data_IF_094474072320
#
_entry.id   IF_094474072320
#
_cell.length_a   1.000
_cell.length_b   1.000
_cell.length_c   1.000
_cell.angle_alpha   90.00
_cell.angle_beta   90.00
_cell.angle_gamma   90.00
#
_symmetry.space_group_name_H-M   'P 1'
#
loop_
_entity.id
_entity.type
_entity.pdbx_description
1 polymer ?
#
# COMPACT_ATOMS: atom_id res chain seq x y z
N UNK A 1 18.65 -2.04 17.57
CA UNK A 1 18.15 -1.93 18.99
C UNK A 1 18.43 -1.24 20.01
N UNK A 2 18.72 -0.20 20.62
CA UNK A 2 19.26 0.33 21.58
C UNK A 2 18.04 0.77 22.99
N UNK A 3 17.76 0.34 24.07
CA UNK A 3 16.82 0.96 24.86
C UNK A 3 17.66 1.71 25.75
N UNK A 4 16.78 2.31 26.30
CA UNK A 4 17.31 3.31 27.62
C UNK A 4 16.52 2.67 28.71
N UNK A 5 16.74 2.57 30.34
CA UNK A 5 16.45 2.67 31.40
C UNK A 5 14.36 2.48 31.11
N UNK A 6 14.12 3.81 30.78
CA UNK A 6 13.13 3.81 30.96
C UNK A 6 12.01 3.49 29.82
N UNK A 7 12.80 3.19 28.49
CA UNK A 7 12.11 2.29 27.23
C UNK A 7 12.08 0.71 28.20
N UNK A 8 12.63 0.18 28.55
CA UNK A 8 12.98 -1.15 29.20
C UNK A 8 11.35 -1.20 30.02
N UNK A 9 11.88 -0.22 31.24
CA UNK A 9 10.68 -0.49 32.13
C UNK A 9 9.30 -0.46 31.50
N UNK A 10 8.97 0.63 30.45
CA UNK A 10 7.48 0.57 29.97
C UNK A 10 7.47 -0.37 29.24
N UNK A 11 8.29 -1.00 28.57
CA UNK A 11 7.95 -2.30 27.48
C UNK A 11 7.59 -3.68 28.90
N UNK A 12 8.77 -3.15 30.16
CA UNK A 12 8.36 -4.49 31.00
C UNK A 12 6.64 -4.32 31.58
N UNK A 13 6.65 -3.23 31.78
CA UNK A 13 4.97 -2.76 32.63
C UNK A 13 3.97 -2.97 31.22
N UNK A 14 4.36 -2.96 30.01
CA UNK A 14 2.87 -3.04 29.16
C UNK A 14 2.78 -5.12 28.90
N UNK A 15 4.26 -5.61 28.72
CA UNK A 15 3.83 -6.75 28.72
C UNK A 15 3.63 -7.79 30.16
N UNK A 16 3.68 -7.11 30.89
CA UNK A 16 2.71 -7.21 32.72
C UNK A 16 1.75 -7.08 32.43
N UNK A 17 0.79 -6.25 31.97
CA UNK A 17 -0.73 -5.69 31.27
C UNK A 17 -0.93 -7.06 30.44
N UNK A 18 -0.64 -6.77 29.47
CA UNK A 18 -0.27 -7.66 28.48
C UNK A 18 -0.71 -9.44 29.33
N UNK A 19 0.27 -10.29 29.94
CA UNK A 19 -0.05 -11.08 30.12
C UNK A 19 -1.16 -11.46 31.65
N UNK A 20 -1.28 -10.23 32.24
CA UNK A 20 -2.81 -10.05 32.87
C UNK A 20 -3.65 -10.61 32.64
N UNK A 21 -3.88 -9.97 31.56
CA UNK A 21 -5.03 -9.57 30.52
C UNK A 21 -5.33 -10.73 29.55
N UNK A 22 -4.34 -11.47 29.44
CA UNK A 22 -4.82 -12.87 28.41
C UNK A 22 -5.11 -14.20 29.11
N UNK A 23 -6.19 -14.80 28.95
CA UNK A 23 -6.20 -16.36 29.05
C UNK A 23 -5.31 -17.64 28.20
N UNK A 24 -4.34 -17.08 27.03
CA UNK A 24 -3.90 -17.65 26.20
C UNK A 24 -2.52 -18.16 27.22
N UNK A 25 -1.91 -19.65 27.56
CA UNK A 25 -1.18 -19.84 27.86
C UNK A 25 -0.06 -19.50 27.12
N UNK A 26 0.35 -19.92 25.86
CA UNK A 26 1.08 -19.50 25.13
C UNK A 26 1.17 -17.93 25.29
N UNK A 27 0.79 -16.86 25.03
CA UNK A 27 1.50 -15.40 24.99
C UNK A 27 1.58 -15.00 26.55
N UNK A 28 1.19 -15.54 27.42
CA UNK A 28 1.33 -15.24 28.65
C UNK A 28 2.81 -16.19 29.05
N UNK A 29 3.34 -17.12 28.20
CA UNK A 29 4.24 -17.33 28.16
C UNK A 29 5.45 -16.60 27.16
N UNK A 30 4.94 -16.06 26.36
CA UNK A 30 5.68 -15.17 25.43
C UNK A 30 5.95 -14.02 25.93
N UNK A 31 5.18 -13.25 26.77
CA UNK A 31 4.96 -12.37 27.67
C UNK A 31 6.61 -12.31 28.89
N UNK A 32 6.07 -13.17 29.38
CA UNK A 32 7.34 -13.78 30.59
C UNK A 32 8.71 -13.60 29.95
N UNK A 33 8.92 -14.20 29.31
CA UNK A 33 10.76 -14.50 27.96
C UNK A 33 10.59 -13.12 27.80
N UNK A 34 10.26 -12.30 27.29
CA UNK A 34 9.99 -10.78 26.89
C UNK A 34 10.20 -10.14 28.33
N UNK A 35 9.90 -10.39 28.91
CA UNK A 35 9.62 -9.34 30.70
C UNK A 35 11.21 -9.94 30.95
N UNK A 36 11.83 -10.95 31.03
CA UNK A 36 12.92 -11.66 31.25
C UNK A 36 14.29 -10.85 30.23
N UNK A 37 14.07 -11.04 29.09
CA UNK A 37 14.53 -10.17 27.90
C UNK A 37 15.06 -8.70 28.47
N UNK A 38 14.48 -8.21 28.93
CA UNK A 38 14.40 -6.86 29.09
C UNK A 38 14.62 -6.59 30.29
N UNK A 39 14.23 -7.21 31.49
CA UNK A 39 14.75 -7.08 32.94
C UNK A 39 16.52 -7.66 32.88
N UNK A 40 17.15 -8.44 32.50
CA UNK A 40 18.27 -8.85 32.38
C UNK A 40 18.74 -7.81 31.49
N UNK A 41 18.77 -6.87 30.35
CA UNK A 41 19.09 -6.06 29.54
C UNK A 41 20.14 -6.79 28.13
N UNK A 42 19.74 -8.14 28.08
CA UNK A 42 19.47 -8.71 26.64
C UNK A 42 19.88 -8.33 25.36
N UNK A 43 20.56 -6.94 25.45
CA UNK A 43 20.17 -6.09 24.17
C UNK A 43 20.59 -6.76 22.65
N UNK A 44 21.67 -7.80 22.64
CA UNK A 44 21.22 -8.71 21.25
C UNK A 44 20.05 -9.39 20.92
N UNK A 45 19.46 -9.31 21.83
CA UNK A 45 18.29 -10.37 21.90
C UNK A 45 16.74 -8.69 21.52
N UNK A 46 16.84 -7.91 21.47
CA UNK A 46 15.59 -7.14 21.23
C UNK A 46 14.80 -6.96 19.94
N UNK A 47 15.84 -7.36 18.79
CA UNK A 47 14.82 -7.44 17.81
C UNK A 47 14.11 -8.60 17.31
N UNK A 48 13.83 -9.15 18.90
CA UNK A 48 12.56 -9.57 18.80
C UNK A 48 11.28 -9.09 18.66
N UNK A 49 11.16 -8.29 19.61
CA UNK A 49 10.68 -7.01 19.78
C UNK A 49 9.90 -5.97 18.44
N UNK A 50 10.54 -6.32 17.74
CA UNK A 50 9.71 -5.61 16.21
C UNK A 50 9.56 -6.66 14.91
N UNK A 51 9.71 -8.27 15.33
CA UNK A 51 9.61 -9.23 14.22
C UNK A 51 8.11 -8.77 13.68
N UNK A 52 7.24 -8.24 14.14
CA UNK A 52 6.09 -7.95 13.50
C UNK A 52 5.93 -6.95 12.71
N UNK A 53 6.48 -5.54 13.58
CA UNK A 53 7.08 -4.62 12.28
C UNK A 53 7.44 -4.33 11.13
N UNK A 54 7.09 -4.03 10.09
CA UNK A 54 7.18 -4.06 8.58
C UNK A 54 8.03 -3.33 8.44
N UNK A 55 8.73 -3.02 7.45
CA UNK A 55 9.90 -2.07 6.95
C UNK A 55 8.90 -0.30 6.74
N UNK A 56 9.58 0.80 7.42
CA UNK A 56 8.40 2.02 7.51
C UNK A 56 8.85 2.15 6.02
N UNK A 57 7.32 2.25 5.79
CA UNK A 57 6.93 3.09 4.64
C UNK A 57 6.90 4.81 4.36
N UNK A 58 7.60 4.94 3.31
CA UNK A 58 7.85 6.45 3.45
C UNK A 58 6.87 7.41 2.86
N UNK A 59 6.74 8.76 2.80
CA UNK A 59 5.61 9.64 2.39
C UNK A 59 6.19 9.65 0.97
N UNK A 60 7.36 9.51 0.09
CA UNK A 60 7.26 8.90 -1.01
C UNK A 60 6.13 7.98 -2.01
N UNK A 61 6.52 7.20 -0.80
CA UNK A 61 5.89 5.74 -1.34
C UNK A 61 4.37 5.95 -0.94
N UNK A 62 4.17 6.72 -0.07
CA UNK A 62 2.11 7.23 -0.25
C UNK A 62 2.07 7.92 -0.95
N UNK A 63 2.74 8.87 -1.70
CA UNK A 63 2.99 9.95 -2.51
C UNK A 63 2.39 9.22 -4.11
N UNK A 64 3.34 8.61 -4.34
CA UNK A 64 3.82 7.45 -5.59
C UNK A 64 2.34 6.56 -5.63
N UNK A 65 2.03 5.94 -4.17
CA UNK A 65 0.81 4.86 -4.37
C UNK A 65 -0.39 5.82 -5.03
N UNK A 66 -0.53 6.97 -4.36
CA UNK A 66 -2.04 7.47 -4.54
C UNK A 66 -1.98 8.46 -6.14
N UNK A 67 -0.60 8.56 -6.34
CA UNK A 67 -0.73 9.11 -7.81
C UNK A 67 -0.85 7.98 -8.61
N UNK A 68 -0.43 6.80 -8.35
CA UNK A 68 -0.92 5.77 -9.19
C UNK A 68 -2.49 5.23 -9.43
N UNK A 69 -2.91 5.21 -8.06
CA UNK A 69 -4.10 4.89 -8.05
C UNK A 69 -5.63 5.80 -8.58
N UNK A 70 -4.57 7.19 -8.25
CA UNK A 70 -5.80 8.30 -9.10
C UNK A 70 -5.75 8.49 -10.65
N UNK A 71 -4.49 8.26 -10.87
CA UNK A 71 -4.58 7.70 -11.82
C UNK A 71 -5.07 6.82 -12.77
N UNK A 72 -4.86 5.60 -12.53
CA UNK A 72 -6.63 4.32 -12.80
C UNK A 72 -7.64 4.62 -12.61
N UNK A 73 -8.22 5.41 -11.48
CA UNK A 73 -9.47 5.75 -11.34
C UNK A 73 -9.78 6.58 -11.93
N UNK A 74 -9.18 7.73 -12.23
CA UNK A 74 -9.78 8.69 -13.61
C UNK A 74 -10.09 8.01 -14.85
N UNK A 75 -9.02 7.28 -15.00
CA UNK A 75 -9.13 6.78 -16.52
C UNK A 75 -10.29 5.76 -16.67
N UNK A 76 -10.02 4.74 -15.94
CA UNK A 76 -11.09 3.94 -15.57
C UNK A 76 -12.54 4.60 -15.52
N UNK A 77 -12.81 5.23 -14.94
CA UNK A 77 -14.08 6.50 -14.92
C UNK A 77 -14.04 6.83 -16.00
N UNK A 78 -13.46 7.45 -16.53
CA UNK A 78 -13.28 8.02 -17.77
C UNK A 78 -14.13 7.39 -19.02
N UNK A 79 -13.44 6.43 -19.24
CA UNK A 79 -14.26 4.87 -20.12
C UNK A 79 -15.26 4.60 -20.01
N UNK A 80 -15.24 4.53 -18.58
CA UNK A 80 -16.76 3.96 -18.00
C UNK A 80 -18.00 5.21 -18.59
N UNK A 81 -17.61 6.25 -17.99
CA UNK A 81 -17.95 7.63 -18.17
C UNK A 81 -18.62 7.45 -19.92
N UNK A 82 -18.03 7.69 -20.81
CA UNK A 82 -17.52 8.27 -21.96
C UNK A 82 -18.52 6.84 -22.86
N UNK A 83 -18.75 5.85 -21.99
CA UNK A 83 -18.82 4.51 -22.91
C UNK A 83 -17.77 4.01 -23.95
N UNK A 84 -17.00 3.49 -23.81
CA UNK A 84 -15.75 3.43 -24.86
C UNK A 84 -15.83 1.84 -24.87
N UNK A 85 -15.76 1.85 -25.94
CA UNK A 85 -15.38 -0.12 -26.42
C UNK A 85 -14.27 0.17 -27.26
N UNK A 86 -13.32 0.32 -26.21
CA UNK A 86 -12.13 -0.09 -27.28
C UNK A 86 -10.88 -0.80 -25.84
N UNK A 87 -11.07 -2.23 -26.20
CA UNK A 87 -10.51 -3.40 -25.58
C UNK A 87 -8.31 -3.11 -25.41
N UNK A 88 -8.17 -2.23 -26.53
CA UNK A 88 -6.47 -1.84 -26.15
C UNK A 88 -6.51 -1.13 -25.11
N UNK A 89 -7.44 -0.49 -25.18
CA UNK A 89 -7.69 0.91 -23.77
C UNK A 89 -7.92 0.20 -22.74
N UNK A 90 -9.20 -0.42 -22.38
CA UNK A 90 -9.21 -0.94 -21.17
C UNK A 90 -8.00 -1.76 -20.62
N UNK A 91 -7.30 -2.41 -21.21
CA UNK A 91 -6.10 -3.52 -21.04
C UNK A 91 -4.85 -2.12 -20.59
N UNK A 92 -4.85 -1.04 -21.00
CA UNK A 92 -4.06 -0.15 -20.67
C UNK A 92 -4.29 0.60 -18.83
N UNK A 93 -5.66 0.86 -18.96
CA UNK A 93 -6.39 1.45 -17.93
C UNK A 93 -6.48 0.55 -16.43
N UNK A 94 -6.77 -0.75 -16.79
CA UNK A 94 -6.94 -1.59 -16.03
C UNK A 94 -6.15 -1.20 -14.93
N UNK A 95 -6.46 -1.31 -13.68
CA UNK A 95 -5.48 -1.16 -12.37
C UNK A 95 -4.98 -3.15 -12.39
N UNK A 96 -3.69 -3.29 -12.26
CA UNK A 96 -3.23 -4.98 -12.25
C UNK A 96 -2.46 -5.06 -10.63
N UNK A 97 -2.42 -4.09 -9.86
CA UNK A 97 -1.81 -4.02 -8.64
C UNK A 97 -0.35 -3.58 -9.17
N UNK A 98 0.38 -3.98 -8.04
CA UNK A 98 1.65 -4.15 -7.41
C UNK A 98 2.32 -5.57 -7.51
N UNK A 99 3.47 -5.35 -7.89
CA UNK A 99 4.42 -6.73 -7.98
C UNK A 99 5.20 -7.09 -5.97
N UNK A 100 4.23 -8.06 -6.15
CA UNK A 100 5.12 -8.53 -4.59
C UNK A 100 6.74 -9.29 -4.71
N UNK A 101 6.88 -9.29 -5.91
CA UNK A 101 8.20 -9.79 -5.75
C UNK A 101 9.26 -8.91 -6.02
N UNK A 102 8.50 -7.63 -6.18
CA UNK A 102 9.75 -6.31 -6.85
C UNK A 102 9.72 -5.30 -5.08
N UNK A 103 10.94 -5.56 -4.28
CA UNK A 103 11.03 -5.21 -3.20
C UNK A 103 10.53 -3.52 -3.02
N UNK A 104 10.74 -2.94 -4.03
CA UNK A 104 10.43 -1.68 -4.36
C UNK A 104 8.88 -1.27 -4.32
N UNK A 105 8.06 -2.26 -4.69
CA UNK A 105 6.69 -2.41 -5.12
C UNK A 105 5.95 -2.75 -3.67
N UNK A 106 6.45 -3.32 -2.79
CA UNK A 106 5.93 -3.69 -1.50
C UNK A 106 5.14 -2.84 -0.56
N UNK A 107 6.02 -1.53 -0.42
CA UNK A 107 4.92 -0.47 0.06
C UNK A 107 4.09 0.25 -0.94
N UNK A 108 4.03 0.02 -1.73
CA UNK A 108 3.36 0.38 -2.40
C UNK A 108 1.89 -0.78 -2.46
N UNK A 109 2.21 -1.39 -2.55
CA UNK A 109 1.03 -2.74 -2.59
C UNK A 109 0.41 -2.59 -0.60
N UNK A 110 1.50 -2.33 0.35
CA UNK A 110 0.64 -2.22 1.29
C UNK A 110 -0.33 -0.93 1.78
N UNK A 111 -0.06 0.26 0.71
CA UNK A 111 -0.52 1.46 1.13
C UNK A 111 -1.95 1.22 0.06
N UNK A 112 -2.01 0.46 -1.33
CA UNK A 112 -3.16 0.10 -1.77
C UNK A 112 -4.09 -0.49 -1.06
N UNK A 113 -3.55 -1.85 0.06
CA UNK A 113 -4.16 -2.64 0.74
C UNK A 113 -5.39 -1.97 1.94
N UNK A 114 -4.44 -1.14 2.58
CA UNK A 114 -4.95 0.10 3.06
C UNK A 114 -6.03 0.79 2.76
N UNK A 115 -5.44 1.42 1.69
CA UNK A 115 -6.43 2.39 1.05
C UNK A 115 -7.79 1.99 0.36
N UNK A 116 -7.40 0.62 -0.17
CA UNK A 116 -8.80 0.31 -0.93
C UNK A 116 -9.78 -0.83 -0.21
N UNK A 117 -9.12 -1.60 0.69
CA UNK A 117 -9.53 -2.30 1.55
C UNK A 117 -9.98 -1.84 2.77
N UNK A 118 -9.58 -1.72 3.45
CA UNK A 118 -9.84 -0.86 4.82
C UNK A 118 -10.06 0.69 5.13
N UNK A 119 -9.44 1.40 4.29
CA UNK A 119 -10.16 2.82 4.64
C UNK A 119 -11.17 3.31 3.65
N UNK A 120 -11.72 1.98 2.47
CA UNK A 120 -12.38 2.43 1.55
C UNK A 120 -12.38 3.88 0.52
N UNK A 121 -11.10 4.22 0.40
CA UNK A 121 -10.95 5.12 -0.88
C UNK A 121 -10.73 3.98 -2.30
N UNK A 122 -10.98 5.26 -3.17
CA UNK A 122 -11.16 4.18 -4.88
C UNK A 122 -11.90 3.10 -4.50
N UNK A 123 -13.15 3.48 -4.12
CA UNK A 123 -14.27 2.38 -4.53
C UNK A 123 -14.78 2.27 -5.63
N UNK A 124 -14.77 3.25 -6.91
CA UNK A 124 -15.14 3.19 -7.96
C UNK A 124 -14.25 2.57 -9.07
N UNK A 125 -13.09 2.12 -8.35
CA UNK A 125 -11.83 1.61 -8.91
C UNK A 125 -11.51 -0.10 -8.79
N UNK A 126 -12.35 -0.24 -7.20
CA UNK A 126 -12.27 -1.32 -6.94
C UNK A 126 -13.32 -2.19 -7.10
N UNK A 127 -14.48 -1.60 -7.76
CA UNK A 127 -15.13 -1.90 -8.58
C UNK A 127 -15.19 -2.31 -9.66
N UNK A 128 -14.46 -1.29 -10.87
CA UNK A 128 -14.28 -1.62 -11.71
C UNK A 128 -13.44 -2.42 -12.06
N UNK A 129 -12.22 -2.87 -11.31
CA UNK A 129 -11.07 -3.80 -11.57
C UNK A 129 -11.47 -5.20 -10.56
N UNK A 130 -12.74 -5.53 -10.41
CA UNK A 130 -13.19 -6.35 -9.33
C UNK A 130 -12.08 -6.65 -8.59
N UNK A 131 -11.79 -6.03 -7.29
CA UNK A 131 -10.68 -6.90 -6.93
C UNK A 131 -11.63 -6.52 -5.26
N UNK A 132 -11.24 -7.36 -4.92
CA UNK A 132 -12.02 -7.83 -3.60
C UNK A 132 -10.93 -8.32 -2.63
N UNK A 133 -9.86 -8.87 -2.59
CA UNK A 133 -9.01 -9.15 -1.61
C UNK A 133 -7.73 -8.80 -1.75
N UNK A 134 -6.60 -8.62 -0.72
CA UNK A 134 -5.47 -8.36 -0.50
C UNK A 134 -4.81 -8.65 -1.87
N UNK A 135 -5.02 -10.27 -2.47
CA UNK A 135 -4.40 -11.08 -3.32
C UNK A 135 -4.89 -10.69 -4.72
N UNK A 136 -5.65 -9.95 -4.93
CA UNK A 136 -5.74 -9.08 -5.94
C UNK A 136 -4.95 -7.96 -6.77
N UNK A 137 -4.57 -7.29 -5.43
CA UNK A 137 -3.61 -6.50 -5.41
C UNK A 137 -2.21 -6.61 -6.21
N UNK A 138 -1.78 -7.84 -5.59
CA UNK A 138 -0.74 -8.12 -6.25
C UNK A 138 -0.55 -8.70 -7.64
N UNK A 139 0.01 -7.93 -8.97
CA UNK A 139 -0.20 -7.70 -10.25
C UNK A 139 0.66 -9.05 -10.76
N UNK A 140 1.63 -10.25 -9.97
CA UNK A 140 2.46 -10.94 -10.31
C UNK A 140 3.53 -10.85 -11.63
N UNK A 141 3.77 -9.66 -11.17
CA UNK A 141 4.77 -8.86 -12.55
C UNK A 141 4.01 -8.80 -14.16
N UNK A 142 2.63 -8.98 -13.75
CA UNK A 142 1.76 -7.68 -14.52
C UNK A 142 2.06 -6.49 -14.58
N UNK A 143 2.42 -5.83 -13.87
CA UNK A 143 2.29 -4.51 -13.37
C UNK A 143 2.96 -3.66 -14.44
N UNK A 144 3.04 -2.39 -14.74
CA UNK A 144 3.49 -1.79 -15.96
C UNK A 144 5.16 -1.41 -15.04
N UNK A 145 6.09 -1.60 -15.63
CA UNK A 145 7.44 -0.96 -15.04
C UNK A 145 8.00 0.60 -14.91
N UNK A 146 7.91 0.32 -13.49
CA UNK A 146 8.16 2.36 -12.56
C UNK A 146 8.41 3.10 -13.79
N UNK A 147 9.64 3.03 -14.56
CA UNK A 147 9.75 3.94 -15.58
C UNK A 147 8.98 4.62 -16.80
N UNK A 148 8.19 3.42 -17.43
CA UNK A 148 6.96 3.38 -18.23
C UNK A 148 5.89 4.39 -17.29
N UNK A 149 5.57 3.63 -16.27
CA UNK A 149 4.21 4.34 -15.12
C UNK A 149 4.73 5.83 -14.56
N UNK A 150 5.99 6.32 -14.85
CA UNK A 150 6.88 7.83 -14.23
C UNK A 150 6.29 8.50 -15.78
N UNK A 151 6.49 8.36 -16.70
CA UNK A 151 6.16 8.76 -17.97
C UNK A 151 4.78 9.25 -18.27
N UNK A 152 4.22 8.04 -17.71
CA UNK A 152 2.25 7.98 -17.81
C UNK A 152 1.74 8.90 -16.81
N UNK A 153 2.23 8.90 -15.43
CA UNK A 153 2.14 9.72 -14.66
C UNK A 153 2.26 11.00 -15.01
N UNK A 154 3.54 11.47 -15.84
CA UNK A 154 4.02 12.70 -16.06
C UNK A 154 2.63 13.20 -17.21
N UNK A 155 2.66 12.57 -18.32
CA UNK A 155 1.87 12.74 -19.30
C UNK A 155 0.20 13.39 -18.66
N UNK A 156 -0.13 12.06 -17.95
CA UNK A 156 -1.20 12.22 -17.30
C UNK A 156 -1.35 13.67 -16.52
N UNK A 157 -0.43 14.05 -15.24
CA UNK A 157 -0.16 15.29 -15.05
C UNK A 157 -0.55 16.65 -15.63
N UNK A 158 0.27 16.48 -17.01
CA UNK A 158 0.18 17.34 -17.89
C UNK A 158 -0.53 17.89 -18.88
N UNK A 159 -1.79 17.25 -18.92
CA UNK A 159 -2.72 16.61 -19.95
C UNK A 159 -4.05 17.61 -18.34
N UNK A 160 -3.84 17.00 -17.77
CA UNK A 160 -4.74 17.55 -16.11
C UNK A 160 -4.85 18.95 -15.83
N UNK A 161 -3.61 19.16 -16.60
CA UNK A 161 -3.17 21.03 -16.10
C UNK A 161 -3.70 21.92 -17.20
N UNK A 162 -3.66 20.84 -18.44
CA UNK A 162 -4.47 21.92 -19.29
C UNK A 162 -5.61 21.78 -19.33
N UNK A 163 -6.62 20.89 -18.65
CA UNK A 163 -8.18 20.80 -19.03
C UNK A 163 -8.56 21.87 -18.38
N UNK A 164 -9.23 22.69 -18.90
CA UNK A 164 -10.41 23.64 -17.99
C UNK A 164 -11.46 22.82 -17.63
N UNK A 165 -11.31 21.56 -17.72
CA UNK A 165 -12.97 21.09 -17.30
C UNK A 165 -12.31 19.40 -16.15
N UNK A 166 -13.29 19.49 -15.08
CA UNK A 166 -13.39 18.26 -14.46
C UNK A 166 -13.72 17.14 -15.25
N UNK A 167 -13.61 17.55 -16.42
CA UNK A 167 -14.84 16.04 -17.18
C UNK A 167 -13.91 14.92 -16.86
N UNK A 168 -14.60 13.74 -18.24
CA UNK A 168 -13.71 12.37 -17.90
C UNK A 168 -12.99 12.88 -19.44
N UNK A 169 -11.61 12.15 -19.23
CA UNK A 169 -10.62 11.99 -19.94
C UNK A 169 -11.77 11.62 -21.65
N UNK A 170 -11.10 12.08 -22.75
CA UNK A 170 -11.53 11.18 -24.18
C UNK A 170 -10.60 10.12 -24.63
N UNK A 171 -10.94 9.45 -25.54
CA UNK A 171 -9.71 8.53 -25.63
C UNK A 171 -8.73 8.74 -26.33
N UNK A 172 -8.82 10.12 -27.11
CA UNK A 172 -7.49 10.88 -27.23
C UNK A 172 -6.35 11.46 -26.52
N UNK A 173 -6.84 11.74 -25.09
CA UNK A 173 -6.47 12.67 -24.57
C UNK A 173 -5.61 11.06 -23.51
N UNK A 174 -6.23 9.84 -23.69
CA UNK A 174 -5.84 8.49 -22.98
C UNK A 174 -4.97 7.78 -23.99
N UNK A 175 -5.26 8.28 -24.82
CA UNK A 175 -4.29 7.56 -25.85
C UNK A 175 -2.76 8.59 -25.83
N UNK A 176 -2.90 9.66 -25.67
CA UNK A 176 -1.46 10.79 -25.17
C UNK A 176 -0.69 10.31 -24.08
N UNK A 177 -2.01 10.29 -22.98
CA UNK A 177 -1.37 10.11 -21.39
C UNK A 177 -0.34 8.15 -22.17
N UNK A 178 -0.28 7.30 -22.53
CA UNK A 178 0.22 6.05 -23.13
C UNK A 178 1.18 5.97 -24.14
N UNK A 179 1.60 7.28 -24.94
CA UNK A 179 2.36 7.61 -25.81
C UNK A 179 3.93 8.38 -25.20
#
# INVERSE_FOLDING_TARGET
MKLNKLERLQLINQYEILKRLSDNKHDIKEYEHFIKILEEGLESLYSVFLGGLGEEATKEDYEYTTDVLSFYSDLMSSYKDNGMENDRLKYLIQFKGFDLNDPLQIPYLKYAEVLMLDLGYYQKLKELCEIEHESDLNSHGAEINKKAMDRYLYNYKEIKKKRDASGPFTEEEIDQIFS
#
